data_IF_547139576425
#
_entry.id   IF_547139576425
#
_cell.length_a   1.000
_cell.length_b   1.000
_cell.length_c   1.000
_cell.angle_alpha   90.00
_cell.angle_beta   90.00
_cell.angle_gamma   90.00
#
_symmetry.space_group_name_H-M   'P 1'
#
loop_
_entity.id
_entity.type
_entity.pdbx_description
1 polymer ?
#
# COMPACT_ATOMS: atom_id res chain seq x y z
N UNK A 1 -36.15 12.81 24.60
CA UNK A 1 -37.35 13.85 24.74
C UNK A 1 -38.70 12.92 23.52
N UNK A 2 -39.28 13.33 24.28
CA UNK A 2 -41.01 13.22 23.89
C UNK A 2 -41.70 14.08 23.49
N UNK A 3 -42.28 14.32 22.04
CA UNK A 3 -42.45 15.43 21.73
C UNK A 3 -43.83 15.20 21.23
N UNK A 4 -45.16 16.17 21.69
CA UNK A 4 -46.13 15.63 20.86
C UNK A 4 -46.91 16.73 20.26
N UNK A 5 -46.48 16.08 19.12
CA UNK A 5 -46.94 16.85 17.56
C UNK A 5 -48.61 17.10 17.32
N UNK A 6 -48.70 18.78 18.24
CA UNK A 6 -50.24 19.03 17.54
C UNK A 6 -50.23 20.31 17.16
N UNK A 7 -49.58 20.60 16.10
CA UNK A 7 -49.41 21.68 15.59
C UNK A 7 -47.88 22.20 15.33
N UNK A 8 -47.37 23.70 15.28
CA UNK A 8 -46.36 24.07 15.33
C UNK A 8 -45.61 23.94 16.78
N UNK A 9 -44.55 23.43 16.57
CA UNK A 9 -43.11 23.19 17.29
C UNK A 9 -43.15 24.51 18.09
N UNK A 10 -43.35 24.40 19.60
CA UNK A 10 -42.84 25.29 20.36
C UNK A 10 -41.38 26.27 20.66
N UNK A 11 -40.75 26.83 21.34
CA UNK A 11 -39.52 27.48 21.35
C UNK A 11 -38.84 26.28 22.10
N UNK A 12 -39.31 25.78 23.07
CA UNK A 12 -38.69 24.58 23.88
C UNK A 12 -38.15 23.32 23.16
N UNK A 13 -39.43 22.88 22.51
CA UNK A 13 -39.21 21.48 21.56
C UNK A 13 -37.87 22.03 19.89
N UNK A 14 -38.12 23.20 19.83
CA UNK A 14 -37.17 24.02 18.68
C UNK A 14 -35.42 23.72 19.19
N UNK A 15 -35.55 24.15 20.78
CA UNK A 15 -34.06 24.05 21.35
C UNK A 15 -33.55 22.76 21.63
N UNK A 16 -34.26 21.61 22.16
CA UNK A 16 -34.26 20.59 22.80
C UNK A 16 -33.34 19.88 21.15
N UNK A 17 -34.61 19.75 19.94
CA UNK A 17 -34.19 19.19 18.81
C UNK A 17 -32.49 19.93 17.93
N UNK A 18 -32.27 21.48 18.47
CA UNK A 18 -30.89 22.00 18.25
C UNK A 18 -30.18 21.12 19.05
N UNK A 19 -29.88 21.41 20.47
CA UNK A 19 -29.22 20.39 21.08
C UNK A 19 -28.63 18.71 20.99
N UNK A 20 -30.00 18.09 20.78
CA UNK A 20 -29.95 16.81 20.09
C UNK A 20 -29.23 16.29 18.77
N UNK A 21 -29.39 17.75 17.77
CA UNK A 21 -28.61 17.74 16.63
C UNK A 21 -27.02 18.17 16.62
N UNK A 22 -26.86 19.13 17.85
CA UNK A 22 -25.76 19.07 18.01
C UNK A 22 -24.48 18.21 18.67
N UNK A 23 -25.22 17.27 19.96
CA UNK A 23 -24.95 16.16 20.49
C UNK A 23 -24.90 14.94 19.35
N UNK A 24 -25.67 14.89 18.36
CA UNK A 24 -25.56 13.85 17.25
C UNK A 24 -24.57 14.31 15.77
N UNK A 25 -23.95 15.23 16.25
CA UNK A 25 -22.68 15.39 14.77
C UNK A 25 -23.53 16.25 13.86
N UNK A 26 -24.71 16.87 13.99
CA UNK A 26 -25.76 17.02 12.90
C UNK A 26 -26.69 16.57 12.42
N UNK A 27 -26.85 15.23 13.27
CA UNK A 27 -27.90 14.26 12.51
C UNK A 27 -28.55 14.08 14.01
N UNK A 28 -29.92 14.11 13.44
CA UNK A 28 -30.98 13.47 14.40
C UNK A 28 -32.08 12.78 13.71
N UNK A 29 -32.32 11.61 14.25
CA UNK A 29 -33.64 10.94 13.92
C UNK A 29 -34.69 10.73 14.77
N UNK A 30 -36.10 11.34 14.56
CA UNK A 30 -37.51 11.49 15.01
C UNK A 30 -37.67 10.14 14.53
N UNK A 31 -38.42 9.33 15.60
CA UNK A 31 -39.18 8.66 16.06
C UNK A 31 -40.83 9.22 15.86
N UNK A 32 -41.10 9.26 14.66
CA UNK A 32 -43.02 9.36 14.67
C UNK A 32 -43.87 7.86 14.89
N UNK A 33 -44.80 8.24 16.50
CA UNK A 33 -45.77 7.38 16.10
C UNK A 33 -47.42 7.67 16.06
N UNK A 34 -47.65 7.59 15.43
CA UNK A 34 -49.31 7.94 14.94
C UNK A 34 -49.95 6.76 15.81
N UNK A 35 -51.44 6.79 15.08
CA UNK A 35 -52.41 5.85 15.68
C UNK A 35 -51.89 4.40 15.13
N UNK A 36 -51.71 4.78 13.37
CA UNK A 36 -52.13 3.49 12.78
C UNK A 36 -50.69 2.83 11.92
N UNK A 37 -49.38 4.00 12.44
CA UNK A 37 -48.35 3.96 11.64
C UNK A 37 -47.43 4.34 12.68
N UNK A 38 -46.04 3.43 12.72
CA UNK A 38 -44.66 4.00 13.66
C UNK A 38 -43.35 4.19 12.14
N UNK A 39 -43.12 5.20 12.31
CA UNK A 39 -41.64 5.94 11.38
C UNK A 39 -40.41 6.42 11.80
N UNK A 40 -39.36 6.37 11.37
CA UNK A 40 -38.30 6.89 11.73
C UNK A 40 -38.33 8.00 10.73
N UNK A 41 -37.89 9.15 10.55
CA UNK A 41 -37.47 9.91 9.89
C UNK A 41 -36.26 10.71 10.48
N UNK A 42 -35.05 10.68 9.30
CA UNK A 42 -33.87 11.28 9.74
C UNK A 42 -33.02 12.48 8.95
N UNK A 43 -32.77 13.41 9.82
CA UNK A 43 -32.67 14.50 9.20
C UNK A 43 -30.84 14.65 9.55
N UNK A 44 -31.08 15.86 8.54
CA UNK A 44 -29.34 16.40 8.79
C UNK A 44 -29.12 17.62 8.67
N UNK A 45 -28.30 18.26 9.27
CA UNK A 45 -28.69 19.66 9.65
C UNK A 45 -27.43 20.55 8.41
N UNK A 46 -26.71 19.20 7.96
CA UNK A 46 -25.98 20.28 6.70
C UNK A 46 -25.52 19.04 5.62
N UNK A 47 -24.79 18.61 5.17
CA UNK A 47 -24.64 17.47 3.84
C UNK A 47 -24.77 15.93 4.86
N UNK A 48 -25.52 15.49 4.35
CA UNK A 48 -26.02 13.61 4.81
C UNK A 48 -26.60 13.07 3.99
N UNK A 49 -26.49 11.91 3.91
CA UNK A 49 -27.07 11.06 2.97
C UNK A 49 -28.82 10.05 3.65
N UNK A 50 -29.61 10.68 3.18
CA UNK A 50 -30.45 9.69 3.76
C UNK A 50 -30.48 8.19 3.89
N UNK A 51 -30.38 8.04 2.55
CA UNK A 51 -30.37 6.11 2.37
C UNK A 51 -29.54 5.55 3.79
N UNK A 52 -27.81 6.41 3.22
CA UNK A 52 -27.04 5.32 3.81
C UNK A 52 -26.59 6.21 5.71
N UNK A 53 -27.77 6.68 5.40
CA UNK A 53 -27.64 7.60 7.34
C UNK A 53 -26.20 7.77 7.84
N UNK A 54 -25.46 8.10 6.46
CA UNK A 54 -24.02 9.18 6.72
C UNK A 54 -23.76 10.88 6.68
N UNK A 55 -23.55 11.64 7.95
CA UNK A 55 -22.92 12.72 7.58
C UNK A 55 -21.86 13.04 7.03
N UNK A 56 -21.82 13.95 6.42
CA UNK A 56 -19.97 13.99 5.85
C UNK A 56 -20.02 15.35 6.75
N UNK A 57 -18.36 15.40 6.64
CA UNK A 57 -17.92 16.56 6.95
C UNK A 57 -18.76 18.31 5.96
N UNK A 58 -18.10 19.10 6.84
CA UNK A 58 -18.48 20.54 6.30
C UNK A 58 -17.56 20.38 5.17
N UNK A 59 -18.12 20.33 4.16
CA UNK A 59 -17.15 20.73 2.80
C UNK A 59 -16.91 22.18 2.22
N UNK A 60 -14.93 22.82 2.76
CA UNK A 60 -14.74 24.00 2.75
C UNK A 60 -14.18 24.11 1.59
N UNK A 61 -13.79 25.49 1.47
CA UNK A 61 -12.99 25.62 -0.07
C UNK A 61 -11.57 24.74 0.11
N UNK A 62 -10.66 24.76 1.05
CA UNK A 62 -9.44 24.16 1.53
C UNK A 62 -9.82 22.68 1.95
N UNK A 63 -10.87 22.19 1.44
CA UNK A 63 -11.09 20.35 1.40
C UNK A 63 -11.13 20.08 -0.03
N UNK A 64 -11.00 20.92 -0.77
CA UNK A 64 -10.51 20.68 -1.93
C UNK A 64 -9.21 21.21 -3.05
N UNK A 65 -8.51 21.58 -1.73
CA UNK A 65 -6.94 21.43 -1.62
C UNK A 65 -5.81 20.52 -0.92
N UNK A 66 -4.95 20.54 -2.35
CA UNK A 66 -4.44 19.23 -2.41
C UNK A 66 -3.26 19.55 -1.22
N UNK A 67 -2.84 21.03 -1.49
CA UNK A 67 -2.14 21.13 -0.09
C UNK A 67 -2.68 21.20 1.36
N UNK A 68 -3.85 20.70 1.63
CA UNK A 68 -3.75 20.36 2.76
C UNK A 68 -3.85 19.04 2.92
N UNK A 69 -3.18 18.36 4.01
CA UNK A 69 -2.59 17.15 4.20
C UNK A 69 -4.28 15.97 4.50
N UNK A 70 -5.20 16.84 5.15
CA UNK A 70 -6.39 16.27 5.51
C UNK A 70 -6.91 15.52 4.21
N UNK A 71 -6.95 16.63 3.34
CA UNK A 71 -7.73 16.46 2.29
C UNK A 71 -7.39 15.83 1.02
N UNK A 72 -5.64 16.14 1.15
CA UNK A 72 -4.59 15.41 -0.24
C UNK A 72 -4.99 14.14 0.01
N UNK A 73 -4.67 13.45 -1.35
CA UNK A 73 -4.77 12.16 -1.65
C UNK A 73 -3.37 11.93 -0.86
N UNK A 74 -4.27 10.47 0.62
CA UNK A 74 -3.10 9.35 1.51
C UNK A 74 -1.96 9.14 0.47
N UNK A 75 -1.94 8.48 -0.72
CA UNK A 75 -1.34 7.27 -1.71
C UNK A 75 -0.06 8.49 -1.72
N UNK A 76 -0.13 9.41 -2.51
CA UNK A 76 0.58 10.23 -3.06
C UNK A 76 1.04 11.59 -2.11
N UNK A 77 0.49 11.55 -0.93
CA UNK A 77 0.32 13.22 -0.47
C UNK A 77 0.56 14.42 -0.74
N UNK A 78 -0.95 14.33 -1.87
CA UNK A 78 -0.92 15.60 -2.63
C UNK A 78 -0.05 16.03 -3.95
N UNK A 79 0.91 14.91 -4.21
CA UNK A 79 1.96 15.15 -5.27
C UNK A 79 1.15 14.86 -6.23
N UNK A 80 0.25 13.66 -6.88
CA UNK A 80 -0.53 13.43 -7.66
C UNK A 80 0.72 12.38 -8.60
N UNK A 81 1.55 11.80 -8.08
CA UNK A 81 2.89 10.90 -8.74
C UNK A 81 3.23 9.98 -7.50
N UNK A 82 4.39 8.84 -8.36
CA UNK A 82 4.13 8.18 -7.48
C UNK A 82 5.88 7.46 -8.11
N UNK A 83 6.55 7.64 -7.65
CA UNK A 83 8.33 6.48 -7.63
C UNK A 83 7.89 5.47 -7.45
N UNK A 84 8.09 4.69 -9.35
CA UNK A 84 8.08 3.19 -8.55
C UNK A 84 9.02 2.70 -9.57
N UNK A 85 9.79 1.53 -9.00
CA UNK A 85 10.48 0.73 -10.14
C UNK A 85 10.05 0.21 -11.30
N UNK A 86 10.70 0.04 -12.43
CA UNK A 86 10.43 -0.20 -13.71
C UNK A 86 11.38 -1.83 -13.59
N UNK A 87 10.63 -2.87 -14.02
CA UNK A 87 11.21 -4.01 -14.09
C UNK A 87 12.90 -4.46 -15.13
N UNK A 88 12.47 -3.99 -16.54
CA UNK A 88 13.64 -3.70 -17.26
C UNK A 88 14.84 -2.65 -17.18
N UNK A 89 14.83 -2.07 -15.31
CA UNK A 89 15.69 -1.22 -15.19
C UNK A 89 16.42 -1.98 -14.14
N UNK A 90 16.18 -3.13 -13.74
CA UNK A 90 16.66 -3.85 -12.99
C UNK A 90 17.65 -5.40 -13.18
N UNK A 91 17.03 -5.61 -14.20
CA UNK A 91 17.38 -6.47 -15.46
C UNK A 91 19.04 -6.05 -16.42
N UNK A 92 20.14 -6.32 -15.63
CA UNK A 92 21.49 -6.01 -16.55
C UNK A 92 21.73 -6.76 -17.73
N UNK A 93 21.13 -8.50 -17.70
CA UNK A 93 21.19 -9.24 -18.97
C UNK A 93 20.09 -10.34 -18.46
N UNK A 94 19.13 -10.54 -19.79
CA UNK A 94 17.86 -11.43 -20.03
C UNK A 94 18.91 -12.43 -20.48
N UNK A 95 20.00 -12.82 -21.12
CA UNK A 95 20.47 -14.09 -21.66
C UNK A 95 21.33 -14.94 -20.21
N UNK A 96 21.92 -14.13 -19.52
CA UNK A 96 21.96 -14.55 -17.90
C UNK A 96 21.49 -15.46 -17.25
N UNK A 97 21.10 -16.80 -16.78
CA UNK A 97 20.80 -17.49 -16.13
C UNK A 97 20.90 -16.89 -14.50
N UNK A 98 20.16 -17.30 -13.87
CA UNK A 98 19.70 -16.82 -12.57
C UNK A 98 20.95 -17.16 -11.35
N UNK A 99 21.77 -18.21 -11.89
CA UNK A 99 23.05 -18.40 -11.30
C UNK A 99 24.31 -17.88 -11.82
N UNK A 100 24.55 -17.23 -12.99
CA UNK A 100 24.81 -16.04 -12.98
C UNK A 100 24.77 -15.02 -12.95
N UNK A 101 23.76 -14.82 -12.37
CA UNK A 101 22.97 -12.91 -12.02
C UNK A 101 22.44 -12.25 -12.78
N UNK A 102 21.25 -12.43 -13.34
CA UNK A 102 20.95 -11.13 -14.66
C UNK A 102 20.76 -9.79 -13.75
N UNK A 103 20.67 -9.42 -12.65
CA UNK A 103 20.67 -8.36 -12.31
C UNK A 103 22.04 -7.37 -12.16
N UNK A 104 21.51 -6.27 -11.98
CA UNK A 104 22.27 -5.37 -11.65
C UNK A 104 22.89 -5.61 -10.22
N UNK A 105 23.99 -5.42 -9.45
CA UNK A 105 24.76 -5.61 -8.57
C UNK A 105 24.03 -5.17 -7.51
N UNK A 106 23.83 -3.67 -7.76
CA UNK A 106 23.31 -2.54 -6.74
C UNK A 106 22.18 -2.91 -6.68
N UNK A 107 21.27 -3.62 -7.08
CA UNK A 107 19.78 -4.09 -7.11
C UNK A 107 20.21 -5.30 -6.71
N UNK A 108 20.37 -6.45 -6.98
CA UNK A 108 20.25 -7.79 -5.66
C UNK A 108 21.64 -8.32 -6.38
N UNK A 109 22.31 -8.54 -5.03
CA UNK A 109 23.78 -8.91 -5.06
C UNK A 109 23.76 -10.14 -5.13
N UNK A 110 23.47 -10.80 -6.13
CA UNK A 110 24.02 -12.67 -6.36
C UNK A 110 25.21 -12.68 -5.78
N UNK A 111 26.40 -11.91 -5.58
CA UNK A 111 27.24 -12.28 -5.01
C UNK A 111 27.36 -12.22 -3.38
N UNK A 112 25.88 -11.69 -2.90
CA UNK A 112 26.02 -12.20 -1.66
C UNK A 112 25.39 -13.59 -1.34
N UNK A 113 26.06 -14.62 -0.17
CA UNK A 113 25.47 -15.58 -0.34
C UNK A 113 23.84 -16.02 0.09
N UNK A 114 23.06 -14.98 1.09
CA UNK A 114 21.90 -15.08 1.31
C UNK A 114 21.18 -14.89 0.08
N UNK A 115 21.10 -13.79 -0.21
CA UNK A 115 20.43 -13.27 -1.53
C UNK A 115 20.76 -14.85 -2.69
N UNK A 116 21.65 -15.46 -3.05
CA UNK A 116 22.13 -16.63 -3.51
C UNK A 116 20.87 -17.66 -3.67
N UNK A 117 20.91 -17.61 -2.00
CA UNK A 117 20.88 -19.42 -1.44
C UNK A 117 18.87 -18.80 -1.08
N UNK A 118 18.55 -17.77 -0.94
CA UNK A 118 17.00 -16.90 -0.70
C UNK A 118 16.22 -17.23 -2.61
N UNK A 119 17.17 -17.12 -3.40
CA UNK A 119 16.68 -17.14 -4.79
C UNK A 119 16.56 -18.38 -5.87
N UNK A 120 18.26 -19.03 -4.95
CA UNK A 120 17.71 -20.40 -5.45
C UNK A 120 16.19 -21.65 -4.80
N UNK A 121 16.21 -21.29 -3.46
CA UNK A 121 15.21 -21.63 -2.89
C UNK A 121 13.99 -21.85 -3.23
N UNK A 122 13.81 -20.32 -3.82
CA UNK A 122 12.25 -20.35 -4.63
C UNK A 122 11.98 -20.57 -5.55
N UNK A 123 13.38 -21.09 -6.51
CA UNK A 123 13.52 -21.80 -7.23
C UNK A 123 13.16 -22.94 -7.86
N UNK A 124 13.49 -23.43 -6.22
CA UNK A 124 13.43 -25.20 -5.98
C UNK A 124 11.79 -25.48 -5.46
N UNK A 125 11.59 -24.28 -4.58
CA UNK A 125 10.06 -24.24 -4.21
C UNK A 125 8.91 -24.44 -4.87
N UNK A 126 9.01 -23.29 -5.82
CA UNK A 126 7.77 -22.85 -7.25
C UNK A 126 8.27 -24.12 -8.42
N UNK A 127 8.80 -24.52 -8.64
CA UNK A 127 9.65 -25.78 -9.60
C UNK A 127 10.46 -25.02 -10.88
N UNK A 128 10.79 -24.11 -11.02
CA UNK A 128 11.25 -23.25 -12.13
C UNK A 128 12.85 -23.17 -11.66
N UNK A 129 13.24 -23.39 -13.21
CA UNK A 129 15.20 -23.27 -13.34
C UNK A 129 15.99 -22.18 -13.25
N UNK A 130 16.70 -22.89 -12.22
CA UNK A 130 17.69 -21.53 -11.87
C UNK A 130 19.03 -21.68 -13.09
N UNK A 131 19.10 -22.40 -14.04
CA UNK A 131 19.89 -22.53 -15.28
C UNK A 131 19.78 -22.15 -16.67
N UNK A 132 18.34 -21.54 -16.49
CA UNK A 132 17.80 -21.14 -17.96
C UNK A 132 17.89 -20.03 -17.88
N UNK A 133 18.20 -18.96 -18.59
CA UNK A 133 17.72 -17.63 -19.44
C UNK A 133 17.09 -17.12 -18.52
N UNK A 134 17.33 -15.58 -17.63
CA UNK A 134 16.26 -15.12 -17.67
C UNK A 134 14.87 -15.08 -18.46
N UNK A 135 15.50 -14.60 -19.74
CA UNK A 135 13.99 -14.68 -20.84
C UNK A 135 13.10 -15.23 -21.19
N UNK A 136 14.03 -17.14 -20.86
CA UNK A 136 13.17 -18.38 -21.21
C UNK A 136 12.28 -18.84 -19.97
N UNK A 137 12.28 -18.26 -18.71
CA UNK A 137 11.49 -18.06 -17.50
C UNK A 137 10.01 -17.87 -17.88
N UNK A 138 8.99 -18.55 -17.05
CA UNK A 138 7.93 -18.67 -17.03
C UNK A 138 7.39 -17.38 -16.47
N UNK A 139 6.44 -16.68 -17.46
CA UNK A 139 5.88 -15.13 -16.62
C UNK A 139 5.31 -14.76 -14.95
N UNK A 140 5.20 -16.07 -14.44
CA UNK A 140 4.39 -16.77 -13.22
C UNK A 140 6.50 -16.57 -12.51
N UNK A 141 7.07 -17.17 -12.82
CA UNK A 141 8.38 -17.29 -12.49
C UNK A 141 9.04 -15.76 -12.30
N UNK A 142 8.93 -15.12 -13.31
CA UNK A 142 9.69 -14.07 -13.35
C UNK A 142 8.54 -12.78 -12.34
N UNK A 143 7.16 -12.40 -11.81
CA UNK A 143 6.87 -12.31 -11.03
C UNK A 143 6.97 -12.62 -9.92
N UNK A 144 6.90 -13.71 -9.44
CA UNK A 144 7.76 -14.26 -8.32
C UNK A 144 9.04 -13.35 -7.67
N UNK A 145 10.07 -13.71 -8.91
CA UNK A 145 11.48 -13.09 -8.98
C UNK A 145 11.39 -11.68 -8.30
N UNK A 146 10.62 -11.07 -9.20
CA UNK A 146 10.06 -9.41 -9.08
C UNK A 146 9.24 -8.60 -8.11
N UNK A 147 8.39 -9.77 -7.76
CA UNK A 147 7.31 -9.19 -6.65
C UNK A 147 7.34 -10.18 -5.45
N UNK A 148 8.19 -11.13 -5.16
CA UNK A 148 7.86 -12.08 -4.37
C UNK A 148 7.24 -13.18 -4.29
N UNK A 149 7.33 -13.75 -2.96
CA UNK A 149 6.36 -14.95 -2.69
C UNK A 149 5.16 -14.23 -1.39
N UNK A 150 4.88 -12.87 -1.51
CA UNK A 150 3.51 -12.38 -1.03
C UNK A 150 3.38 -13.14 0.20
N UNK A 151 4.30 -13.38 0.96
CA UNK A 151 4.52 -13.63 2.58
C UNK A 151 4.58 -15.42 2.71
N UNK A 152 4.25 -16.18 1.73
CA UNK A 152 4.28 -17.15 1.61
C UNK A 152 5.80 -17.88 2.12
N UNK A 153 6.17 -19.05 2.74
CA UNK A 153 7.12 -19.19 3.51
C UNK A 153 7.99 -20.31 2.79
N UNK A 154 9.00 -20.84 2.54
CA UNK A 154 9.89 -21.96 1.91
C UNK A 154 11.08 -22.11 2.64
N UNK A 155 11.91 -23.40 2.82
CA UNK A 155 13.01 -23.59 3.24
C UNK A 155 13.89 -23.54 2.56
N UNK A 156 14.74 -22.43 3.57
CA UNK A 156 16.37 -22.15 3.05
C UNK A 156 16.76 -23.06 2.35
N UNK A 157 17.77 -23.47 1.37
CA UNK A 157 18.43 -24.11 0.77
C UNK A 157 19.74 -23.36 0.27
N UNK A 158 20.95 -24.47 0.47
CA UNK A 158 21.75 -24.37 -0.44
C UNK A 158 21.81 -24.96 -1.52
N UNK A 159 22.24 -24.69 -2.70
CA UNK A 159 23.07 -25.16 -3.68
C UNK A 159 24.07 -26.07 -3.73
N UNK A 160 23.92 -27.34 -4.34
CA UNK A 160 24.82 -28.25 -4.16
C UNK A 160 26.06 -27.53 -4.76
N UNK A 161 27.25 -27.64 -4.32
CA UNK A 161 28.86 -27.42 -4.56
C UNK A 161 28.75 -25.67 -4.38
N UNK A 162 27.53 -25.08 -3.86
CA UNK A 162 28.08 -23.45 -3.46
C UNK A 162 28.62 -23.85 -2.11
N UNK A 163 29.96 -23.31 -2.33
CA UNK A 163 30.89 -23.47 -1.15
C UNK A 163 31.37 -21.79 -0.10
N UNK A 164 30.97 -20.90 -1.37
CA UNK A 164 31.23 -19.71 -0.60
C UNK A 164 30.04 -19.31 0.25
N UNK A 165 29.48 -19.58 1.24
CA UNK A 165 29.08 -19.49 2.38
C UNK A 165 29.68 -18.87 3.71
N UNK A 166 29.34 -17.61 3.87
CA UNK A 166 29.73 -17.98 5.58
C UNK A 166 29.22 -18.36 6.33
N UNK A 167 30.08 -18.84 7.85
CA UNK A 167 29.32 -19.73 8.67
C UNK A 167 27.99 -19.35 9.23
N UNK A 168 27.77 -17.81 9.33
CA UNK A 168 26.47 -17.05 9.82
C UNK A 168 25.29 -17.26 8.77
N UNK A 169 25.55 -17.77 7.74
CA UNK A 169 24.36 -18.29 6.59
C UNK A 169 24.30 -19.42 6.52
N UNK A 170 25.48 -20.11 6.71
CA UNK A 170 24.91 -21.89 6.74
C UNK A 170 24.08 -21.90 7.76
N UNK A 171 24.31 -21.40 9.04
CA UNK A 171 23.36 -21.29 10.22
C UNK A 171 21.38 -21.29 10.24
N UNK A 172 21.60 -20.60 8.75
CA UNK A 172 20.21 -19.96 8.47
C UNK A 172 19.78 -21.48 7.03
N UNK A 173 20.85 -22.08 6.20
CA UNK A 173 19.80 -23.13 6.13
C UNK A 173 19.04 -24.10 6.86
N UNK A 174 18.31 -24.37 6.29
CA UNK A 174 16.72 -24.88 6.79
C UNK A 174 15.46 -24.15 7.35
N UNK A 175 15.73 -22.55 7.92
CA UNK A 175 14.78 -21.62 8.28
C UNK A 175 13.91 -21.63 7.23
N UNK A 176 12.72 -21.59 7.93
CA UNK A 176 11.61 -20.76 7.36
C UNK A 176 11.94 -19.11 6.29
N UNK A 177 11.69 -18.95 5.43
CA UNK A 177 11.57 -17.62 4.49
C UNK A 177 10.94 -17.28 3.50
N UNK A 178 10.55 -16.37 3.59
CA UNK A 178 10.28 -15.49 2.56
C UNK A 178 10.71 -14.23 1.45
N UNK A 179 10.46 -14.87 0.17
CA UNK A 179 11.12 -13.86 -0.81
C UNK A 179 10.09 -12.33 -0.69
N UNK A 180 10.48 -11.29 -0.52
CA UNK A 180 10.06 -10.37 -0.50
C UNK A 180 10.24 -9.85 -2.25
N UNK A 181 11.42 -10.49 -3.19
CA UNK A 181 11.02 -9.78 -4.48
C UNK A 181 11.75 -8.44 -4.58
N UNK A 182 12.33 -8.60 -5.84
CA UNK A 182 13.44 -7.44 -5.89
C UNK A 182 13.07 -6.12 -6.36
N UNK A 183 11.94 -6.02 -6.97
CA UNK A 183 11.11 -4.72 -7.17
C UNK A 183 10.69 -4.02 -5.81
N UNK A 184 9.81 -4.94 -4.88
CA UNK A 184 8.97 -4.69 -3.78
C UNK A 184 10.30 -4.54 -2.74
N UNK A 185 11.78 -5.08 -3.00
CA UNK A 185 12.62 -4.20 -1.72
C UNK A 185 13.02 -3.24 -2.43
N UNK A 186 13.16 -2.49 -3.32
CA UNK A 186 13.52 -1.26 -3.83
C UNK A 186 12.63 -0.13 -3.57
N UNK A 187 11.16 -0.66 -3.63
CA UNK A 187 10.52 0.02 -3.00
C UNK A 187 10.03 0.15 -1.83
N UNK A 188 10.21 -0.69 -1.11
CA UNK A 188 10.47 -0.92 0.62
C UNK A 188 11.41 -0.02 1.15
N UNK A 189 12.51 -0.21 0.99
CA UNK A 189 14.47 0.76 0.71
C UNK A 189 13.63 2.44 -0.06
N UNK A 190 13.03 2.87 -0.46
CA UNK A 190 12.76 3.98 -0.91
C UNK A 190 11.63 4.60 0.07
N UNK A 191 10.46 4.19 0.19
CA UNK A 191 9.55 4.64 1.22
C UNK A 191 10.16 4.44 2.71
N UNK A 192 11.22 3.20 3.35
CA UNK A 192 12.10 3.66 4.43
C UNK A 192 12.47 4.61 4.66
N UNK A 193 13.22 5.08 3.10
CA UNK A 193 14.42 6.75 3.06
C UNK A 193 13.54 7.66 3.18
N UNK A 194 12.37 7.75 2.68
CA UNK A 194 10.99 8.96 2.57
C UNK A 194 10.97 9.24 3.74
N UNK A 195 10.75 8.28 5.04
CA UNK A 195 9.87 8.12 6.01
C UNK A 195 11.01 8.08 6.94
N UNK A 196 11.99 8.26 6.72
CA UNK A 196 13.40 8.46 7.34
C UNK A 196 13.67 9.91 8.76
N UNK A 197 13.97 9.66 8.96
CA UNK A 197 14.37 11.11 10.00
C UNK A 197 16.11 11.61 9.30
N UNK A 198 16.59 10.81 8.75
CA UNK A 198 17.79 11.74 8.28
C UNK A 198 17.38 11.95 6.62
N UNK A 199 18.23 13.24 6.17
CA UNK A 199 18.17 13.20 4.54
C UNK A 199 19.24 12.03 3.95
N UNK A 200 18.36 11.75 2.53
CA UNK A 200 19.19 10.40 2.03
C UNK A 200 20.44 10.82 1.32
N UNK A 201 21.68 9.80 1.84
CA UNK A 201 22.66 9.94 0.77
C UNK A 201 22.91 10.50 -0.76
N UNK A 202 23.93 11.03 -0.80
CA UNK A 202 23.52 11.51 -2.89
C UNK A 202 23.80 10.42 -3.02
N UNK A 203 24.69 9.21 -2.86
CA UNK A 203 24.66 7.71 -2.87
C UNK A 203 23.05 7.27 -3.16
N UNK A 204 22.00 7.64 -2.40
CA UNK A 204 21.15 6.58 -2.13
C UNK A 204 19.97 7.55 -3.22
N UNK A 205 20.20 8.93 -3.18
CA UNK A 205 19.52 9.66 -4.02
C UNK A 205 19.90 9.27 -5.71
N UNK A 206 21.49 8.92 -6.02
CA UNK A 206 21.31 8.76 -7.34
C UNK A 206 20.56 7.14 -7.78
N UNK A 207 20.90 6.18 -6.74
CA UNK A 207 20.31 5.07 -6.83
C UNK A 207 18.72 5.36 -7.22
N UNK A 208 18.33 6.13 -6.83
CA UNK A 208 16.40 5.79 -6.68
C UNK A 208 16.44 6.75 -7.87
N UNK A 209 16.99 7.38 -8.37
CA UNK A 209 17.00 8.09 -9.49
C UNK A 209 17.46 7.46 -10.74
N UNK A 210 17.94 6.17 -10.63
CA UNK A 210 18.66 5.56 -12.03
C UNK A 210 17.80 4.38 -12.12
N UNK A 211 17.13 3.70 -10.74
CA UNK A 211 15.97 2.63 -10.96
C UNK A 211 14.52 2.99 -11.02
N UNK A 212 14.40 4.27 -10.18
CA UNK A 212 13.06 4.60 -10.51
C UNK A 212 12.52 5.32 -11.48
N UNK A 213 11.29 5.90 -11.60
CA UNK A 213 10.45 6.82 -12.57
C UNK A 213 9.28 6.98 -12.09
N UNK A 214 8.49 8.45 -12.12
CA UNK A 214 7.59 9.19 -11.58
C UNK A 214 6.27 8.04 -13.26
N UNK A 215 5.56 7.86 -12.03
CA UNK A 215 4.06 7.31 -13.04
C UNK A 215 2.99 8.42 -11.90
N UNK A 216 1.75 8.17 -12.35
CA UNK A 216 0.38 8.87 -12.34
C UNK A 216 0.36 8.25 -11.00
N UNK A 217 -0.15 8.90 -9.98
CA UNK A 217 -0.43 8.10 -8.70
C UNK A 217 -1.41 7.49 -8.96
N UNK A 218 -2.01 5.60 -8.46
CA UNK A 218 -3.17 5.23 -9.02
C UNK A 218 -4.25 5.36 -8.45
N UNK A 219 -4.45 5.95 -7.12
CA UNK A 219 -5.52 5.87 -6.30
C UNK A 219 -6.43 7.60 -6.87
N UNK A 220 -5.25 8.09 -7.14
CA UNK A 220 -5.92 9.35 -7.34
C UNK A 220 -6.17 10.11 -9.26
N UNK A 221 -5.07 9.51 -10.06
CA UNK A 221 -5.15 9.58 -11.15
C UNK A 221 -4.37 10.74 -11.71
N UNK A 222 -3.37 11.11 -10.37
CA UNK A 222 -2.92 12.42 -10.74
C UNK A 222 -3.52 13.49 -10.27
N UNK A 223 -4.71 13.62 -9.79
CA UNK A 223 -5.53 14.77 -9.62
C UNK A 223 -5.55 15.19 -7.86
N UNK A 224 -4.35 14.79 -7.35
CA UNK A 224 -3.66 15.14 -5.79
C UNK A 224 -4.80 14.56 -4.79
N UNK A 225 -6.91 14.70 -5.01
CA UNK A 225 -7.31 14.67 -4.19
C UNK A 225 -7.52 13.03 -4.09
#
# INVERSE_FOLDING_TARGET
DRFQAAGKLNKSDINCLKSASIQGDNYIAIYLKGEDAESIQSFYQKHGCSEHHLVTVTLEEASFSYNNMSCACQECLGSGIKKVVHPSKVIKNYTKTLRQGPFFKEVYAMSHPYSYMALYSLAVHYGFSFDEPYESLSEEAKKLIMYGSKGETFVLQRPEGYDKVLPNYLAKEGELVSFTGVLTRINDLYHEMMNGKTAPSPAQENFFKTYMHEVKCPDCNGTRL
#
